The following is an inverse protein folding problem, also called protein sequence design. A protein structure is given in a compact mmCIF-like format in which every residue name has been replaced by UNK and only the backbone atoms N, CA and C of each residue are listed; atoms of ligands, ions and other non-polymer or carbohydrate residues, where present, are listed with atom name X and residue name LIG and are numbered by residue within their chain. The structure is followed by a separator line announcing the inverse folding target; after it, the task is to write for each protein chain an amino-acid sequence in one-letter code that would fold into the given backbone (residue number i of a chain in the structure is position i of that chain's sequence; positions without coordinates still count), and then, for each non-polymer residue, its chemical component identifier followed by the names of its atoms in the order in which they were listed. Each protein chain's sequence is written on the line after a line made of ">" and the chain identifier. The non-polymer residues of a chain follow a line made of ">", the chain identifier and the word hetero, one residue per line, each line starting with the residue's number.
data_IF_023301383534
#
_entry.id   IF_023301383534
#
_cell.length_a   1.000
_cell.length_b   1.000
_cell.length_c   1.000
_cell.angle_alpha   90.00
_cell.angle_beta   90.00
_cell.angle_gamma   90.00
#
_symmetry.space_group_name_H-M   'P 1'
#
loop_
_entity.id
_entity.type
_entity.pdbx_description
1 polymer ?
#
# COMPACT_ATOMS: atom_id res chain seq x y z
N UNK A 1 6.39 -10.25 5.29
CA UNK A 1 6.93 -8.51 5.34
C UNK A 1 6.29 -7.90 3.90
N UNK A 2 5.67 -6.73 5.09
CA UNK A 2 4.65 -5.51 4.32
C UNK A 2 6.06 -5.12 3.09
N UNK A 3 4.95 -5.16 2.16
CA UNK A 3 5.73 -4.99 0.86
C UNK A 3 5.55 -3.30 0.27
N UNK A 4 4.37 -2.71 1.24
CA UNK A 4 4.58 -1.54 0.90
C UNK A 4 5.85 -0.39 2.12
N UNK A 5 6.02 -1.12 3.11
CA UNK A 5 6.59 -0.40 4.31
C UNK A 5 7.81 -1.20 3.76
N UNK A 6 8.64 -2.54 3.26
CA UNK A 6 9.42 -2.67 2.63
C UNK A 6 10.24 -1.46 1.86
N UNK A 7 9.39 -0.24 0.92
CA UNK A 7 9.47 0.63 0.07
C UNK A 7 10.00 2.25 0.36
N UNK A 8 8.75 1.88 1.31
CA UNK A 8 8.44 3.36 1.71
C UNK A 8 8.00 3.23 3.39
N UNK A 9 8.77 4.32 4.22
CA UNK A 9 8.68 4.70 5.51
C UNK A 9 8.20 5.88 6.43
N UNK A 10 7.89 6.62 5.37
CA UNK A 10 7.62 7.76 6.01
C UNK A 10 6.07 7.45 6.57
N UNK A 11 5.60 8.16 7.23
CA UNK A 11 4.60 8.56 8.49
C UNK A 11 3.06 9.06 7.30
N UNK A 12 2.08 8.66 7.95
CA UNK A 12 0.98 9.31 7.22
C UNK A 12 0.58 8.58 6.11
N UNK A 13 0.94 7.72 5.48
CA UNK A 13 0.72 6.97 4.26
C UNK A 13 -0.53 5.57 4.76
N UNK A 14 -1.71 6.17 4.44
CA UNK A 14 -3.03 5.38 4.92
C UNK A 14 -3.97 4.84 3.59
N UNK A 15 -4.30 4.07 3.59
CA UNK A 15 -5.31 3.88 2.78
C UNK A 15 -6.79 3.47 2.83
N UNK A 16 -7.23 4.22 4.11
CA UNK A 16 -8.48 4.29 4.42
C UNK A 16 -8.87 5.17 5.05
N UNK A 17 -10.19 5.70 4.59
CA UNK A 17 -10.72 7.19 5.42
C UNK A 17 -11.72 6.80 5.40
N UNK A 18 -12.49 7.68 6.55
CA UNK A 18 -14.17 7.53 6.49
C UNK A 18 -14.53 8.44 5.74
N UNK A 19 -15.95 7.99 5.08
CA UNK A 19 -16.78 8.38 4.31
C UNK A 19 -17.83 9.08 4.35
N UNK A 20 -17.54 8.98 5.96
CA UNK A 20 -18.87 9.94 6.74
C UNK A 20 -18.55 11.39 6.99
N UNK A 21 -16.69 11.85 6.60
CA UNK A 21 -16.92 13.30 7.03
C UNK A 21 -15.75 13.42 5.93
N UNK A 22 -15.81 14.08 4.45
CA UNK A 22 -14.87 13.85 3.38
C UNK A 22 -13.83 14.48 3.98
N UNK A 23 -14.21 15.81 4.88
CA UNK A 23 -13.09 16.41 5.22
C UNK A 23 -11.99 15.91 5.91
N UNK A 24 -12.57 15.03 6.36
CA UNK A 24 -10.79 14.05 7.69
C UNK A 24 -10.26 13.63 6.40
N UNK A 25 -10.59 13.03 5.42
CA UNK A 25 -9.62 12.46 4.23
C UNK A 25 -8.88 13.73 3.51
N UNK A 26 -9.56 14.76 3.37
CA UNK A 26 -8.76 16.12 2.81
C UNK A 26 -7.59 16.24 3.30
N UNK A 27 -8.13 16.40 5.18
CA UNK A 27 -6.77 16.41 5.96
C UNK A 27 -5.98 15.26 6.09
N UNK A 28 -6.20 13.98 5.64
CA UNK A 28 -5.54 13.07 5.46
C UNK A 28 -5.34 12.13 6.90
N UNK A 29 -6.53 12.05 7.53
CA UNK A 29 -6.68 11.50 8.68
C UNK A 29 -7.62 10.20 8.70
N UNK A 30 -6.49 9.13 8.44
CA UNK A 30 -6.85 7.59 7.82
C UNK A 30 -6.12 6.61 8.53
N UNK A 31 -6.22 5.81 8.06
CA UNK A 31 -5.75 4.51 8.46
C UNK A 31 -4.62 4.21 7.55
N UNK A 32 -3.73 2.58 7.84
CA UNK A 32 -3.46 1.91 6.77
C UNK A 32 -4.21 0.32 7.30
N UNK A 33 -5.53 0.17 6.50
CA UNK A 33 -5.98 -1.05 6.80
C UNK A 33 -5.55 -2.32 5.69
N UNK A 34 -5.12 -1.65 4.71
CA UNK A 34 -5.09 -2.63 3.33
C UNK A 34 -3.77 -2.86 3.12
N UNK A 35 -3.03 -4.04 3.38
CA UNK A 35 -1.43 -4.80 3.18
C UNK A 35 -1.59 -5.80 1.73
N UNK A 36 -0.51 -6.04 1.44
CA UNK A 36 0.28 -7.04 0.26
C UNK A 36 1.39 -7.91 1.29
N UNK A 37 1.39 -8.41 1.97
CA UNK A 37 2.47 -9.49 2.79
C UNK A 37 2.72 -10.56 1.35
N UNK A 38 4.91 -10.50 1.72
CA UNK A 38 4.72 -11.26 0.95
C UNK A 38 5.69 -12.25 2.07
N UNK A 39 6.39 -13.25 1.76
CA UNK A 39 7.32 -14.00 2.75
C UNK A 39 8.92 -13.62 2.51
N UNK A 40 9.56 -14.28 3.22
CA UNK A 40 10.81 -13.16 3.24
C UNK A 40 11.66 -14.21 2.29
N UNK A 41 11.25 -15.26 1.67
CA UNK A 41 11.72 -15.77 0.52
C UNK A 41 10.88 -14.93 -1.10
N UNK A 42 10.25 -14.08 -0.56
CA UNK A 42 10.25 -13.45 -1.91
C UNK A 42 10.28 -12.11 -2.09
N UNK A 43 11.05 -11.61 -0.18
CA UNK A 43 11.33 -10.56 -0.07
C UNK A 43 12.11 -10.03 -1.55
N UNK A 44 13.33 -10.66 -1.63
CA UNK A 44 14.08 -10.69 -2.57
C UNK A 44 13.88 -10.16 -3.64
N UNK A 45 12.68 -10.55 -4.19
CA UNK A 45 12.34 -10.10 -6.16
C UNK A 45 10.90 -9.22 -5.46
N UNK A 46 10.75 -8.45 -4.84
CA UNK A 46 10.09 -7.00 -4.64
C UNK A 46 10.75 -6.40 -5.64
N UNK A 47 10.05 -5.67 -6.62
CA UNK A 47 10.46 -4.71 -7.75
C UNK A 47 9.89 -3.15 -6.98
N UNK A 48 9.04 -3.18 -6.22
CA UNK A 48 8.17 -1.99 -5.97
C UNK A 48 6.67 -1.97 -5.49
N UNK A 49 6.03 -1.09 -4.92
CA UNK A 49 5.25 -1.20 -3.86
C UNK A 49 4.72 0.38 -3.59
N UNK A 50 3.30 0.62 -4.02
CA UNK A 50 2.41 1.43 -3.62
C UNK A 50 1.15 1.43 -3.09
N UNK A 51 0.80 2.72 -2.49
CA UNK A 51 -0.57 2.95 -2.57
C UNK A 51 -1.05 4.30 -3.50
N UNK A 52 -2.24 4.17 -3.88
CA UNK A 52 -2.80 5.34 -4.35
C UNK A 52 -3.93 6.31 -3.99
N UNK A 53 -3.36 7.42 -2.87
CA UNK A 53 -4.55 7.47 -2.16
C UNK A 53 -5.45 8.38 -2.63
N UNK A 54 -4.76 9.30 -4.09
CA UNK A 54 -5.33 10.07 -4.71
C UNK A 54 -6.95 9.62 -5.69
N UNK A 55 -6.87 8.24 -5.96
CA UNK A 55 -7.92 7.48 -6.06
C UNK A 55 -8.77 7.62 -5.17
N UNK A 56 -10.35 8.11 -5.85
CA UNK A 56 -11.22 8.27 -4.94
C UNK A 56 -12.65 7.97 -5.20
N UNK A 57 -12.38 6.48 -5.66
CA UNK A 57 -13.89 5.54 -6.23
C UNK A 57 -14.19 4.91 -4.67
N UNK A 58 -13.78 5.09 -3.72
CA UNK A 58 -13.96 4.15 -2.45
C UNK A 58 -13.44 4.85 -1.26
N UNK A 59 -13.73 4.30 -0.06
CA UNK A 59 -12.93 5.17 0.90
C UNK A 59 -11.88 4.84 1.58
N UNK A 60 -11.34 3.26 0.94
CA UNK A 60 -10.42 3.14 0.16
C UNK A 60 -9.37 2.97 -0.91
N UNK A 61 -8.12 3.59 -0.60
CA UNK A 61 -7.63 3.82 -1.91
C UNK A 61 -6.82 2.49 -2.54
N UNK A 62 -6.51 1.84 -4.01
CA UNK A 62 -5.50 0.88 -4.34
C UNK A 62 -4.35 0.55 -3.46
N UNK A 63 -3.96 -0.11 -3.35
CA UNK A 63 -2.38 -0.79 -2.98
C UNK A 63 -1.96 -1.70 -4.41
N UNK A 64 -0.74 -1.51 -4.19
CA UNK A 64 -0.07 -2.40 -5.27
C UNK A 64 1.60 -2.12 -4.71
N UNK A 65 1.77 -4.20 -5.38
CA UNK A 65 2.98 -4.53 -5.15
C UNK A 65 3.66 -5.10 -6.09
N UNK A 66 4.82 -5.15 -6.85
CA UNK A 66 5.36 -5.54 -8.34
C UNK A 66 6.55 -7.05 -7.66
N UNK A 67 6.90 -7.75 -8.52
CA UNK A 67 7.49 -9.08 -8.45
C UNK A 67 7.65 -9.20 -9.38
N UNK A 68 9.58 -9.90 -9.46
CA UNK A 68 10.00 -10.10 -10.32
C UNK A 68 10.17 -11.64 -10.16
N UNK A 69 8.86 -11.98 -11.33
CA UNK A 69 8.56 -14.08 -11.35
C UNK A 69 9.78 -14.16 -12.11
N UNK A 70 10.21 -13.45 -13.03
CA UNK A 70 11.29 -14.45 -13.64
C UNK A 70 12.67 -14.70 -12.84
N UNK A 71 12.92 -13.82 -12.06
CA UNK A 71 13.93 -14.30 -10.85
C UNK A 71 13.29 -15.77 -9.97
N UNK A 72 12.43 -15.92 -9.74
CA UNK A 72 10.97 -17.00 -9.09
C UNK A 72 11.28 -18.49 -9.88
N UNK A 73 11.60 -18.26 -11.59
CA UNK A 73 11.63 -19.74 -12.12
C UNK A 73 13.28 -20.01 -12.64
N UNK A 74 13.93 -19.37 -11.91
CA UNK A 74 15.52 -19.79 -12.51
C UNK A 74 15.68 -20.11 -10.48
#
# INVERSE_FOLDING_TARGET
>A
VDAFRHFNKEPHQYTWWTQRFPSIRAQNKGWRLDYINVTQSLQLHLKSAAIYPDVKHSDHCPVFAEIDVEALNN
#
